data_IF_465251065415
#
_entry.id   IF_465251065415
#
_cell.length_a   1.000
_cell.length_b   1.000
_cell.length_c   1.000
_cell.angle_alpha   90.00
_cell.angle_beta   90.00
_cell.angle_gamma   90.00
#
_symmetry.space_group_name_H-M   'P 1'
#
loop_
_entity.id
_entity.type
_entity.pdbx_description
1 polymer ?
#
# COMPACT_ATOMS: atom_id res chain seq x y z
N UNK A 1 37.89 -43.19 -33.26
CA UNK A 1 37.20 -44.18 -33.73
C UNK A 1 35.95 -43.65 -33.46
N UNK A 2 35.34 -42.80 -34.44
CA UNK A 2 34.03 -43.30 -35.17
C UNK A 2 32.71 -43.31 -35.29
N UNK A 3 32.27 -42.05 -35.69
CA UNK A 3 30.58 -41.92 -35.79
C UNK A 3 29.88 -42.86 -35.87
N UNK A 4 28.28 -42.52 -36.07
CA UNK A 4 27.82 -41.77 -36.39
C UNK A 4 26.53 -41.57 -36.24
N UNK A 5 25.95 -40.11 -36.22
CA UNK A 5 24.79 -39.64 -36.63
C UNK A 5 23.52 -40.05 -36.75
N UNK A 6 22.29 -39.33 -36.78
CA UNK A 6 21.17 -39.89 -37.81
C UNK A 6 19.81 -38.66 -36.76
N UNK A 7 20.21 -38.05 -38.56
CA UNK A 7 18.77 -36.44 -38.35
C UNK A 7 17.59 -37.53 -38.68
N UNK A 8 16.52 -36.40 -38.31
CA UNK A 8 14.99 -37.19 -38.87
C UNK A 8 14.16 -35.61 -38.90
N UNK A 9 14.20 -35.17 -40.08
CA UNK A 9 13.58 -33.86 -40.13
C UNK A 9 12.19 -34.61 -40.85
N UNK A 10 11.20 -33.75 -40.21
CA UNK A 10 9.75 -33.86 -40.43
C UNK A 10 9.09 -32.42 -40.59
N UNK A 11 9.29 -31.91 -42.03
CA UNK A 11 8.41 -30.64 -42.42
C UNK A 11 7.01 -31.12 -42.98
N UNK A 12 6.27 -30.30 -42.76
CA UNK A 12 5.21 -30.42 -43.88
C UNK A 12 3.91 -30.85 -43.61
N UNK A 13 2.47 -30.21 -43.17
CA UNK A 13 1.83 -30.72 -44.12
C UNK A 13 -0.12 -30.68 -42.72
N UNK A 14 -0.60 -29.28 -43.35
CA UNK A 14 -2.04 -29.48 -42.93
C UNK A 14 -2.73 -27.92 -43.20
N UNK A 15 -2.45 -27.21 -44.58
CA UNK A 15 -3.37 -26.36 -44.81
C UNK A 15 -4.13 -27.28 -45.97
N UNK A 16 -5.62 -27.37 -45.65
CA UNK A 16 -6.93 -27.81 -46.12
C UNK A 16 -7.81 -28.08 -45.31
N UNK A 17 -9.10 -27.42 -45.17
CA UNK A 17 -10.27 -28.10 -44.83
C UNK A 17 -11.48 -26.99 -44.10
N UNK A 18 -12.06 -25.60 -44.90
CA UNK A 18 -13.35 -25.58 -44.57
C UNK A 18 -13.58 -24.61 -45.52
N UNK A 19 -13.89 -24.87 -46.53
CA UNK A 19 -14.78 -23.81 -47.45
C UNK A 19 -16.70 -24.42 -47.49
N UNK A 20 -16.80 -25.44 -46.66
CA UNK A 20 -17.96 -25.53 -46.76
C UNK A 20 -19.17 -25.31 -45.54
N UNK A 21 -18.15 -24.41 -44.76
CA UNK A 21 -19.51 -23.75 -44.06
C UNK A 21 -19.45 -22.36 -44.20
N UNK A 22 -19.56 -21.46 -45.03
CA UNK A 22 -20.12 -20.21 -45.46
C UNK A 22 -21.46 -20.28 -46.60
N UNK A 23 -21.38 -21.78 -47.24
CA UNK A 23 -22.65 -21.87 -48.22
C UNK A 23 -23.68 -22.59 -47.56
N UNK A 24 -23.93 -22.70 -46.60
CA UNK A 24 -24.80 -22.89 -45.80
C UNK A 24 -25.82 -22.25 -45.08
N UNK A 25 -25.00 -20.88 -45.04
CA UNK A 25 -26.06 -19.75 -43.91
C UNK A 25 -26.73 -18.80 -45.15
N UNK A 26 -26.00 -19.17 -46.67
CA UNK A 26 -26.36 -18.24 -47.81
C UNK A 26 -28.40 -18.80 -48.18
N UNK A 27 -28.68 -20.32 -47.89
CA UNK A 27 -29.09 -21.11 -48.82
C UNK A 27 -30.52 -20.97 -47.40
N UNK A 28 -30.71 -20.13 -46.17
CA UNK A 28 -31.23 -20.30 -44.82
C UNK A 28 -32.03 -18.76 -45.14
N UNK A 29 -31.58 -18.13 -45.30
CA UNK A 29 -31.91 -16.46 -45.18
C UNK A 29 -32.76 -16.30 -46.53
N UNK A 30 -32.80 -16.89 -47.67
CA UNK A 30 -33.39 -16.28 -48.24
C UNK A 30 -34.98 -16.95 -48.89
N UNK A 31 -35.28 -17.67 -48.15
CA UNK A 31 -36.16 -19.00 -48.09
C UNK A 31 -37.19 -18.46 -46.63
N UNK A 32 -37.00 -17.00 -46.25
CA UNK A 32 -37.91 -16.90 -45.28
C UNK A 32 -38.35 -15.30 -45.87
N UNK A 33 -38.23 -14.88 -46.74
CA UNK A 33 -38.42 -13.23 -47.32
C UNK A 33 -39.91 -13.14 -48.18
N UNK A 34 -40.32 -14.59 -48.82
CA UNK A 34 -41.32 -14.57 -49.68
C UNK A 34 -42.59 -14.90 -49.07
N UNK A 35 -42.94 -15.01 -47.65
CA UNK A 35 -44.42 -15.37 -47.17
C UNK A 35 -44.95 -14.34 -46.01
N UNK A 36 -44.59 -12.50 -46.58
CA UNK A 36 -44.96 -11.53 -45.56
C UNK A 36 -45.38 -10.80 -46.81
N UNK A 37 -46.42 -10.91 -47.52
CA UNK A 37 -47.14 -9.75 -48.26
C UNK A 37 -48.83 -10.49 -47.99
N UNK A 38 -49.24 -10.13 -47.04
CA UNK A 38 -51.18 -9.74 -47.20
C UNK A 38 -51.04 -10.31 -45.49
N UNK A 39 -50.61 -8.95 -44.37
CA UNK A 39 -51.61 -8.69 -43.39
C UNK A 39 -51.07 -6.98 -42.93
N UNK A 40 -52.68 -7.40 -42.39
CA UNK A 40 -52.88 -5.29 -42.85
C UNK A 40 -52.24 -4.89 -41.64
N UNK A 41 -51.80 -3.46 -42.45
CA UNK A 41 -51.57 -2.05 -42.02
C UNK A 41 -52.44 -1.45 -40.70
N UNK A 42 -53.38 -1.75 -40.14
CA UNK A 42 -54.23 -1.38 -39.42
C UNK A 42 -53.75 -2.23 -37.84
N UNK A 43 -52.87 -3.16 -37.57
CA UNK A 43 -52.38 -3.77 -36.64
C UNK A 43 -51.44 -3.66 -35.67
N UNK A 44 -50.30 -2.92 -36.86
CA UNK A 44 -48.88 -2.65 -36.57
C UNK A 44 -48.99 -1.31 -35.98
N UNK A 45 -49.59 -0.20 -36.38
CA UNK A 45 -49.84 1.11 -35.96
C UNK A 45 -49.81 1.17 -34.37
N UNK A 46 -50.93 -0.07 -33.77
CA UNK A 46 -51.33 0.34 -32.52
C UNK A 46 -50.07 -0.80 -30.95
N UNK A 47 -49.35 -1.43 -31.78
CA UNK A 47 -48.63 -2.14 -30.91
C UNK A 47 -47.49 -0.80 -30.96
N UNK A 48 -47.15 -0.25 -32.03
CA UNK A 48 -45.89 0.54 -31.84
C UNK A 48 -46.12 1.73 -31.11
N UNK A 49 -47.23 1.90 -30.55
CA UNK A 49 -47.49 3.11 -29.23
C UNK A 49 -47.44 2.16 -28.03
N UNK A 50 -47.01 1.27 -27.33
CA UNK A 50 -47.22 0.58 -26.30
C UNK A 50 -45.96 0.13 -26.15
N UNK A 51 -44.61 -0.20 -26.93
CA UNK A 51 -43.53 -0.72 -26.79
C UNK A 51 -42.46 -0.12 -26.32
N UNK A 52 -42.64 1.44 -26.78
CA UNK A 52 -41.34 2.03 -26.02
C UNK A 52 -41.62 2.72 -24.80
N UNK A 53 -43.12 2.24 -24.11
CA UNK A 53 -42.89 2.51 -22.27
C UNK A 53 -42.23 1.64 -21.30
N UNK A 54 -41.63 0.29 -21.88
CA UNK A 54 -41.57 -1.04 -20.82
C UNK A 54 -40.40 -1.04 -21.26
N UNK A 55 -39.23 -0.50 -21.64
CA UNK A 55 -37.79 -0.61 -21.71
C UNK A 55 -36.98 0.80 -20.80
N UNK A 56 -38.02 1.11 -20.10
CA UNK A 56 -36.92 2.19 -19.63
C UNK A 56 -37.39 2.32 -17.73
N UNK A 57 -37.14 1.23 -17.22
CA UNK A 57 -36.87 0.60 -16.03
C UNK A 57 -35.56 0.84 -15.45
N UNK A 58 -35.03 1.87 -15.80
CA UNK A 58 -32.90 2.16 -15.39
C UNK A 58 -33.32 1.72 -14.17
N UNK A 59 -33.00 0.37 -14.04
CA UNK A 59 -32.63 0.32 -12.15
C UNK A 59 -31.65 1.26 -12.19
N UNK A 60 -31.39 2.49 -11.82
CA UNK A 60 -30.47 2.83 -11.19
C UNK A 60 -30.58 2.10 -9.49
N UNK A 61 -29.37 1.08 -10.09
CA UNK A 61 -29.20 0.61 -8.70
C UNK A 61 -28.20 1.65 -8.23
N UNK A 62 -29.16 2.21 -6.35
CA UNK A 62 -28.61 3.24 -6.03
C UNK A 62 -27.63 2.97 -5.79
N UNK A 63 -26.45 3.61 -5.81
CA UNK A 63 -24.88 3.19 -5.91
C UNK A 63 -24.61 3.61 -4.18
N UNK A 64 -24.65 2.67 -3.41
CA UNK A 64 -24.50 2.53 -2.33
C UNK A 64 -23.30 3.30 -1.30
N UNK A 65 -23.48 4.53 -1.04
CA UNK A 65 -22.21 5.50 -0.61
C UNK A 65 -21.36 4.55 0.06
N UNK A 66 -20.01 4.52 0.37
CA UNK A 66 -18.88 3.74 0.77
C UNK A 66 -19.22 4.39 2.72
N UNK A 67 -19.36 3.09 3.58
CA UNK A 67 -19.34 3.21 4.94
C UNK A 67 -18.43 3.05 5.61
N UNK A 68 -17.81 3.41 7.06
CA UNK A 68 -16.83 2.54 7.86
C UNK A 68 -17.40 1.34 7.85
N UNK A 69 -18.81 1.09 8.30
CA UNK A 69 -19.25 -0.52 8.80
C UNK A 69 -18.77 -0.79 7.68
N UNK A 70 -19.38 -1.07 6.39
CA UNK A 70 -18.87 -1.94 5.27
C UNK A 70 -17.03 -2.44 5.41
N UNK A 71 -16.36 -1.21 5.61
CA UNK A 71 -15.04 -1.30 5.11
C UNK A 71 -14.12 -1.88 6.79
N UNK A 72 -15.11 -1.69 7.52
CA UNK A 72 -14.57 -2.78 9.07
C UNK A 72 -14.99 -4.35 8.81
N UNK A 73 -16.44 -4.61 8.40
CA UNK A 73 -16.74 -5.98 7.74
C UNK A 73 -15.80 -6.45 6.97
N UNK A 74 -15.80 -5.80 5.97
CA UNK A 74 -14.78 -6.49 5.11
C UNK A 74 -13.17 -6.64 5.23
N UNK A 75 -12.53 -6.00 5.88
CA UNK A 75 -11.38 -6.01 6.44
C UNK A 75 -11.16 -7.49 7.87
N UNK A 76 -12.24 -7.12 8.83
CA UNK A 76 -12.38 -8.61 9.83
C UNK A 76 -12.84 -9.97 8.52
N UNK A 77 -13.76 -9.66 7.64
CA UNK A 77 -13.75 -10.79 6.09
C UNK A 77 -12.52 -11.18 6.01
N UNK A 78 -11.61 -10.31 5.93
CA UNK A 78 -10.43 -10.56 5.45
C UNK A 78 -9.67 -11.34 6.38
N UNK A 79 -9.40 -10.20 7.12
CA UNK A 79 -8.55 -11.44 8.58
C UNK A 79 -9.15 -12.63 9.03
N UNK A 80 -10.72 -12.90 9.36
CA UNK A 80 -10.73 -14.81 9.14
C UNK A 80 -11.17 -15.51 8.09
N UNK A 81 -10.61 -15.25 6.36
CA UNK A 81 -10.60 -15.73 5.71
C UNK A 81 -9.17 -17.12 6.18
N UNK A 82 -9.59 -18.15 6.77
CA UNK A 82 -8.52 -19.05 6.61
C UNK A 82 -8.03 -20.18 5.72
N UNK A 83 -6.85 -19.76 5.43
CA UNK A 83 -6.46 -20.56 4.36
C UNK A 83 -5.22 -21.41 4.84
N UNK A 84 -4.18 -22.44 4.39
CA UNK A 84 -2.97 -23.24 4.79
C UNK A 84 -2.08 -22.43 5.23
N UNK A 85 -2.05 -21.67 4.07
CA UNK A 85 -0.55 -20.38 3.80
C UNK A 85 -0.93 -19.76 5.04
N UNK A 86 -1.68 -18.53 5.63
CA UNK A 86 -1.85 -17.30 6.26
C UNK A 86 -1.85 -17.76 7.83
N UNK A 87 -1.17 -17.37 8.27
CA UNK A 87 -1.55 -17.59 10.16
C UNK A 87 -2.80 -16.84 10.96
N UNK A 88 -3.57 -17.26 11.67
CA UNK A 88 -4.53 -16.55 12.34
C UNK A 88 -4.28 -15.29 12.75
N UNK A 89 -4.68 -14.32 12.28
CA UNK A 89 -4.99 -12.71 12.79
C UNK A 89 -4.02 -12.09 11.99
N UNK A 90 -3.54 -12.53 11.16
CA UNK A 90 -3.03 -11.97 9.96
C UNK A 90 -3.73 -11.11 8.87
N UNK A 91 -3.96 -10.03 8.54
CA UNK A 91 -4.56 -9.84 6.94
C UNK A 91 -3.64 -10.28 6.12
N UNK A 92 -4.11 -11.46 4.75
CA UNK A 92 -3.89 -11.53 3.89
C UNK A 92 -2.48 -10.57 2.69
N UNK A 93 -1.30 -10.83 2.77
CA UNK A 93 -0.70 -9.60 2.38
C UNK A 93 0.14 -10.77 0.98
N UNK A 94 0.36 -10.07 0.34
CA UNK A 94 1.30 -10.30 -1.14
C UNK A 94 2.23 -9.96 -1.61
N UNK A 95 3.05 -10.31 -2.14
CA UNK A 95 4.60 -10.12 -3.18
C UNK A 95 4.14 -10.41 -4.62
N UNK A 96 4.79 -9.48 -5.06
CA UNK A 96 4.74 -10.02 -6.56
C UNK A 96 6.26 -9.02 -7.53
N UNK A 97 7.00 -9.71 -8.06
CA UNK A 97 8.39 -9.94 -8.88
C UNK A 97 8.16 -8.56 -10.07
N UNK A 98 7.23 -8.20 -10.33
CA UNK A 98 6.72 -7.25 -11.24
C UNK A 98 5.56 -6.49 -10.54
N UNK A 99 5.19 -5.14 -10.83
CA UNK A 99 4.18 -4.00 -10.60
C UNK A 99 3.03 -4.55 -11.09
N UNK A 100 2.66 -4.93 -10.84
CA UNK A 100 1.20 -5.59 -10.81
C UNK A 100 0.32 -6.66 -9.66
N UNK A 101 -0.40 -6.68 -8.97
CA UNK A 101 -1.73 -7.35 -8.29
C UNK A 101 -1.70 -8.51 -8.90
N UNK A 102 -2.21 -8.42 -9.89
CA UNK A 102 -1.91 -9.46 -11.04
C UNK A 102 -1.43 -10.66 -10.74
N UNK A 103 -0.31 -10.53 -10.30
CA UNK A 103 0.89 -11.38 -10.95
C UNK A 103 1.94 -11.70 -9.11
N UNK A 104 0.95 -11.67 -8.11
CA UNK A 104 1.33 -11.49 -6.27
C UNK A 104 1.19 -12.99 -6.33
N UNK A 105 1.96 -13.22 -5.48
CA UNK A 105 2.31 -14.83 -4.35
C UNK A 105 1.94 -14.12 -2.76
N UNK A 106 1.29 -15.72 -2.38
CA UNK A 106 0.91 -15.18 -0.90
C UNK A 106 2.26 -14.97 -0.09
N UNK A 107 2.71 -13.93 0.71
CA UNK A 107 3.53 -13.60 1.95
C UNK A 107 2.80 -13.27 3.05
N UNK A 108 3.50 -13.97 4.10
CA UNK A 108 2.83 -13.22 5.61
C UNK A 108 4.10 -12.67 6.21
N UNK A 109 3.83 -11.36 6.03
CA UNK A 109 4.68 -10.25 6.94
C UNK A 109 3.55 -9.48 7.84
N UNK A 110 3.90 -9.11 9.06
CA UNK A 110 3.56 -8.61 9.91
C UNK A 110 3.22 -6.46 9.65
N UNK A 111 4.20 -6.09 8.77
CA UNK A 111 3.92 -4.72 8.10
C UNK A 111 2.92 -4.42 8.18
N UNK A 112 2.13 -4.90 7.37
CA UNK A 112 0.92 -4.51 7.02
C UNK A 112 -0.18 -5.01 8.51
N UNK A 113 -0.45 -5.95 9.05
CA UNK A 113 -1.02 -6.31 9.92
C UNK A 113 -1.12 -4.62 11.28
N UNK A 114 0.73 -4.56 11.53
CA UNK A 114 1.31 -3.37 12.09
C UNK A 114 0.70 -1.83 11.40
N UNK A 115 0.52 -1.93 10.11
CA UNK A 115 0.02 -0.30 10.05
C UNK A 115 -1.67 -0.45 10.13
N UNK A 116 -2.57 -1.35 9.98
CA UNK A 116 -4.04 -1.21 9.98
C UNK A 116 -4.10 -1.32 11.52
N UNK A 117 -3.36 -1.91 12.35
CA UNK A 117 -3.70 -1.93 13.94
C UNK A 117 -3.48 -0.36 14.41
N UNK A 118 -2.34 0.06 14.12
CA UNK A 118 -1.86 1.58 14.46
C UNK A 118 -2.90 2.61 13.86
N UNK A 119 -3.93 2.33 12.60
CA UNK A 119 -4.02 3.41 12.14
C UNK A 119 -5.70 3.10 12.96
N UNK A 120 -5.79 2.05 12.89
CA UNK A 120 -7.24 1.60 13.91
C UNK A 120 -7.52 2.01 15.41
N UNK A 121 -6.21 2.21 16.22
CA UNK A 121 -5.74 2.74 17.37
C UNK A 121 -6.40 4.22 17.47
N UNK A 122 -5.66 4.61 16.19
CA UNK A 122 -5.62 5.98 16.07
C UNK A 122 -7.45 6.89 15.75
N UNK A 123 -7.74 5.73 15.21
CA UNK A 123 -8.84 6.37 14.78
C UNK A 123 -10.44 5.37 15.59
N UNK A 124 -10.03 4.72 16.79
CA UNK A 124 -10.97 4.20 17.28
C UNK A 124 -11.89 4.65 18.33
N UNK A 125 -11.14 5.74 18.66
CA UNK A 125 -11.89 6.85 19.46
C UNK A 125 -13.13 7.46 18.94
N UNK A 126 -13.36 7.54 17.45
CA UNK A 126 -14.39 8.48 16.58
C UNK A 126 -15.23 7.45 16.22
N UNK A 127 -15.31 5.77 15.82
CA UNK A 127 -15.99 4.90 16.29
C UNK A 127 -17.81 4.87 17.28
N UNK A 128 -18.79 4.04 16.77
CA UNK A 128 -19.48 4.06 16.91
C UNK A 128 -19.54 2.64 18.40
N UNK A 129 -20.34 2.43 19.16
CA UNK A 129 -19.85 1.36 19.91
C UNK A 129 -19.74 0.06 19.37
N UNK A 130 -20.80 -0.35 18.10
CA UNK A 130 -20.73 -1.32 16.94
C UNK A 130 -19.09 -1.97 16.40
N UNK A 131 -18.81 -0.30 15.81
CA UNK A 131 -17.55 -0.02 15.20
C UNK A 131 -16.61 -0.81 15.96
N UNK A 132 -16.90 -0.03 17.59
CA UNK A 132 -15.41 -0.79 17.86
C UNK A 132 -15.51 -2.00 18.65
N UNK A 133 -16.80 -2.67 18.56
CA UNK A 133 -16.72 -4.02 18.62
C UNK A 133 -15.74 -4.49 17.78
N UNK A 134 -16.23 -4.33 16.57
CA UNK A 134 -15.15 -5.41 15.04
C UNK A 134 -13.95 -4.72 15.62
N UNK A 135 -13.43 -3.06 15.64
CA UNK A 135 -12.12 -2.52 15.77
C UNK A 135 -11.44 -3.61 16.67
N UNK A 136 -12.01 -3.49 17.79
CA UNK A 136 -11.25 -4.17 18.96
C UNK A 136 -10.71 -5.64 18.54
N UNK A 137 -11.59 -6.60 18.02
CA UNK A 137 -11.92 -7.97 17.73
C UNK A 137 -10.49 -7.87 16.77
N UNK A 138 -10.56 -7.09 15.62
CA UNK A 138 -9.44 -7.09 14.60
C UNK A 138 -8.30 -6.57 15.09
N UNK A 139 -7.96 -5.67 16.01
CA UNK A 139 -6.67 -5.32 16.96
C UNK A 139 -5.97 -6.72 17.67
N UNK A 140 -7.72 -7.12 18.58
CA UNK A 140 -6.93 -8.28 19.19
C UNK A 140 -6.29 -9.80 18.92
N UNK A 141 -6.79 -10.04 17.41
CA UNK A 141 -6.81 -11.01 16.45
C UNK A 141 -4.87 -10.71 15.76
N UNK A 142 -4.71 -9.48 15.73
CA UNK A 142 -3.42 -9.06 15.32
C UNK A 142 -2.20 -9.08 15.82
N UNK A 143 -2.75 -8.49 17.32
CA UNK A 143 -1.63 -8.62 18.53
C UNK A 143 -1.44 -9.99 19.08
N UNK A 144 -1.94 -11.14 18.78
CA UNK A 144 -1.64 -12.06 18.91
C UNK A 144 -0.91 -13.03 17.69
N UNK A 145 -1.12 -12.81 16.67
CA UNK A 145 -0.38 -12.67 15.83
C UNK A 145 1.23 -12.40 15.54
N UNK A 146 1.51 -11.03 16.07
CA UNK A 146 2.18 -10.33 16.60
C UNK A 146 4.01 -11.18 17.22
N UNK A 147 3.26 -11.70 18.48
CA UNK A 147 4.61 -13.23 18.81
C UNK A 147 5.30 -13.49 18.02
N UNK A 148 4.92 -13.93 17.14
CA UNK A 148 5.38 -14.60 15.57
C UNK A 148 6.47 -14.33 14.94
N UNK A 149 6.41 -13.19 15.13
CA UNK A 149 7.44 -11.85 14.36
C UNK A 149 8.50 -11.39 15.26
N UNK A 150 8.43 -11.63 16.67
CA UNK A 150 9.29 -11.37 17.54
C UNK A 150 10.42 -11.57 17.85
N UNK A 151 11.60 -11.09 17.67
CA UNK A 151 13.07 -11.52 17.95
C UNK A 151 12.48 -11.92 19.28
N UNK A 152 13.73 -13.16 19.77
CA UNK A 152 13.51 -14.27 20.99
C UNK A 152 14.75 -13.51 21.66
N UNK A 153 15.63 -12.39 21.70
CA UNK A 153 16.62 -12.04 22.07
C UNK A 153 16.41 -10.46 22.67
N UNK A 154 15.91 -9.55 21.57
CA UNK A 154 15.72 -8.54 21.72
C UNK A 154 14.44 -8.01 21.58
N UNK A 155 14.09 -6.51 22.02
CA UNK A 155 12.91 -5.96 21.52
C UNK A 155 12.36 -5.40 20.42
N UNK A 156 13.20 -6.57 19.30
CA UNK A 156 12.53 -6.10 18.23
C UNK A 156 11.95 -6.68 17.50
N UNK A 157 11.30 -6.64 16.26
CA UNK A 157 10.25 -7.12 14.98
C UNK A 157 10.93 -7.22 13.39
N UNK A 158 11.09 -8.90 13.15
CA UNK A 158 11.29 -9.24 11.57
C UNK A 158 9.55 -9.17 10.99
N UNK A 159 10.40 -8.85 9.74
CA UNK A 159 9.41 -8.51 8.25
C UNK A 159 8.05 -9.90 8.31
N UNK A 160 9.28 -11.35 8.68
CA UNK A 160 8.85 -12.86 8.46
C UNK A 160 8.91 -13.24 9.55
N UNK A 161 7.90 -14.07 9.47
CA UNK A 161 7.83 -15.31 10.66
C UNK A 161 9.36 -15.36 11.37
N UNK A 162 9.58 -15.13 12.66
CA UNK A 162 10.93 -16.11 13.14
C UNK A 162 10.66 -17.17 13.81
N UNK A 163 9.48 -17.65 14.37
CA UNK A 163 9.32 -19.39 14.75
C UNK A 163 9.09 -20.05 13.32
N UNK A 164 9.28 -19.91 12.49
CA UNK A 164 9.68 -21.13 11.85
C UNK A 164 10.52 -20.45 10.43
N UNK A 165 11.47 -21.38 9.71
CA UNK A 165 12.00 -21.29 8.17
C UNK A 165 11.20 -20.72 7.27
N UNK A 166 11.37 -19.59 7.14
CA UNK A 166 11.33 -18.36 6.22
C UNK A 166 11.52 -19.35 4.44
N UNK A 167 10.50 -18.72 3.81
CA UNK A 167 11.08 -19.68 2.54
C UNK A 167 10.71 -18.25 1.11
N UNK A 168 11.50 -17.49 1.08
CA UNK A 168 10.98 -16.37 0.12
C UNK A 168 10.21 -17.18 -1.15
N UNK A 169 9.19 -16.43 -1.60
CA UNK A 169 8.62 -17.13 -3.11
C UNK A 169 8.83 -16.80 -4.50
N UNK A 170 10.41 -16.21 -4.20
CA UNK A 170 10.83 -15.87 -6.07
C UNK A 170 11.94 -16.96 -5.68
N UNK A 171 12.40 -17.04 -6.34
CA UNK A 171 14.13 -17.69 -7.15
C UNK A 171 14.28 -16.14 -6.89
N UNK A 172 15.72 -15.76 -6.43
CA UNK A 172 16.46 -15.08 -6.68
C UNK A 172 17.95 -15.68 -6.93
N UNK A 173 18.66 -15.09 -7.62
CA UNK A 173 19.71 -15.31 -7.25
C UNK A 173 21.00 -15.17 -6.24
N UNK A 174 20.50 -13.57 -5.66
CA UNK A 174 20.66 -13.15 -4.47
C UNK A 174 20.21 -13.43 -3.00
N UNK A 175 18.91 -14.01 -3.31
CA UNK A 175 18.39 -14.31 -1.87
C UNK A 175 18.64 -15.85 -2.31
N UNK A 176 19.41 -16.99 -1.09
CA UNK A 176 19.25 -18.01 -1.09
C UNK A 176 17.97 -18.86 -0.04
N UNK A 177 17.58 -19.93 -0.49
CA UNK A 177 16.63 -20.13 -0.14
C UNK A 177 16.11 -20.31 1.93
N UNK A 178 17.40 -20.03 2.30
CA UNK A 178 17.54 -19.81 3.81
C UNK A 178 17.79 -18.82 4.61
N UNK A 179 18.01 -17.72 3.36
CA UNK A 179 18.31 -16.52 4.34
C UNK A 179 17.15 -15.48 4.53
N UNK A 180 17.01 -14.98 5.96
CA UNK A 180 16.21 -14.14 6.65
C UNK A 180 16.85 -13.37 6.25
N UNK A 181 16.11 -11.80 6.22
CA UNK A 181 16.37 -10.30 6.50
C UNK A 181 16.78 -10.26 8.31
N UNK A 182 17.28 -9.38 8.59
CA UNK A 182 17.12 -9.23 10.31
C UNK A 182 16.50 -8.31 10.25
N UNK A 183 16.23 -8.36 11.23
CA UNK A 183 15.53 -7.42 11.86
C UNK A 183 15.33 -6.02 11.23
N UNK A 184 14.39 -4.66 11.44
CA UNK A 184 13.95 -3.85 10.70
C UNK A 184 13.42 -2.89 11.83
N UNK A 185 13.61 -1.49 11.57
CA UNK A 185 13.61 -0.41 12.36
C UNK A 185 11.66 -0.06 12.30
N UNK A 186 11.37 -0.35 11.06
CA UNK A 186 9.80 -0.01 10.50
C UNK A 186 8.88 -0.99 11.13
N UNK A 187 9.18 -2.36 10.86
CA UNK A 187 8.30 -3.56 11.58
C UNK A 187 8.45 -3.46 13.38
N UNK A 188 9.90 -3.29 13.73
CA UNK A 188 10.07 -2.66 15.08
C UNK A 188 9.09 -1.52 15.67
N UNK A 189 9.16 -0.81 15.05
CA UNK A 189 8.41 0.69 15.77
C UNK A 189 6.51 0.57 15.64
N UNK A 190 6.28 -0.03 14.33
CA UNK A 190 4.98 0.10 14.05
C UNK A 190 4.21 -1.09 14.97
N UNK A 191 5.22 -2.93 15.20
CA UNK A 191 4.64 -3.74 16.11
C UNK A 191 4.55 -3.11 17.45
N UNK A 192 5.95 -2.22 17.73
CA UNK A 192 5.66 -1.58 19.25
C UNK A 192 4.54 -0.88 19.19
N UNK A 193 3.98 0.26 18.49
CA UNK A 193 2.79 0.64 18.44
C UNK A 193 1.58 0.06 18.74
N UNK A 194 1.59 -1.35 18.18
CA UNK A 194 0.48 -2.29 18.40
C UNK A 194 0.43 -2.21 19.65
N UNK A 195 1.19 -2.56 20.66
CA UNK A 195 1.56 -2.94 22.01
C UNK A 195 1.98 -1.54 23.10
N UNK A 196 0.94 -1.64 24.44
CA UNK A 196 1.10 -0.43 25.08
C UNK A 196 2.18 -1.34 26.52
N UNK A 197 3.54 -1.41 25.87
CA UNK A 197 4.59 -1.94 26.54
C UNK A 197 5.60 -0.59 26.88
N UNK A 198 5.67 -0.26 27.82
CA UNK A 198 6.74 1.12 28.30
C UNK A 198 8.16 0.32 28.33
N UNK A 199 8.22 -0.42 28.77
CA UNK A 199 9.58 -1.50 29.12
C UNK A 199 10.57 -1.86 27.78
N UNK A 200 9.45 -2.23 27.04
CA UNK A 200 9.96 -2.85 25.44
C UNK A 200 9.93 -1.63 24.46
N UNK A 201 9.36 -0.18 24.68
CA UNK A 201 9.93 0.67 23.99
C UNK A 201 10.71 1.56 24.26
N UNK A 202 11.34 1.56 25.71
CA UNK A 202 12.22 2.07 25.98
C UNK A 202 13.72 1.61 25.51
N UNK A 203 13.82 0.09 25.79
CA UNK A 203 14.28 -0.75 25.68
C UNK A 203 15.16 -0.75 23.88
N UNK A 204 13.85 -0.57 22.76
CA UNK A 204 13.89 -0.71 21.72
C UNK A 204 14.52 0.93 21.18
N UNK A 205 14.07 1.65 22.12
CA UNK A 205 14.22 2.85 21.15
C UNK A 205 16.07 3.22 21.90
N UNK A 206 16.70 2.77 23.50
CA UNK A 206 17.78 2.60 23.31
C UNK A 206 19.03 1.55 22.66
N UNK A 207 18.05 0.67 22.29
CA UNK A 207 18.84 -0.42 21.10
C UNK A 207 18.90 0.76 19.91
N UNK A 208 18.33 0.87 18.99
CA UNK A 208 18.03 2.06 18.07
C UNK A 208 19.02 2.61 18.34
N UNK A 209 19.99 3.40 19.03
CA UNK A 209 21.19 4.34 19.05
C UNK A 209 22.48 3.42 18.64
N UNK A 210 22.11 2.14 18.83
CA UNK A 210 24.14 1.31 17.98
C UNK A 210 23.80 1.37 16.75
N UNK A 211 22.49 1.49 16.18
CA UNK A 211 22.17 1.51 14.38
C UNK A 211 21.82 2.62 13.72
N UNK A 212 22.96 3.49 13.76
CA UNK A 212 22.42 5.28 12.97
C UNK A 212 24.37 4.88 12.17
N UNK A 213 24.39 5.86 11.51
CA UNK A 213 25.60 5.65 10.68
C UNK A 213 26.56 6.66 11.25
N UNK A 214 27.60 4.91 12.21
CA UNK A 214 28.40 5.56 12.71
C UNK A 214 30.11 5.73 12.15
N UNK A 215 29.94 5.30 10.89
CA UNK A 215 31.37 5.22 10.21
C UNK A 215 30.97 6.37 8.84
N UNK A 216 31.17 7.28 9.21
CA UNK A 216 30.96 8.40 7.63
C UNK A 216 32.06 8.47 6.92
N UNK A 217 32.14 8.59 5.47
CA UNK A 217 31.14 8.84 4.61
C UNK A 217 30.43 7.16 4.20
N UNK A 218 28.58 7.45 4.35
CA UNK A 218 28.35 6.49 4.17
C UNK A 218 28.14 6.05 2.31
N UNK A 219 28.39 5.40 1.93
CA UNK A 219 28.33 5.00 0.78
C UNK A 219 27.40 4.19 -0.30
N UNK A 220 26.11 4.08 0.47
CA UNK A 220 24.55 3.54 0.62
C UNK A 220 24.00 4.68 0.24
N UNK A 221 24.06 6.21 0.24
CA UNK A 221 23.12 7.38 -0.01
C UNK A 221 24.22 8.50 -0.96
N UNK A 222 23.48 9.52 -1.06
CA UNK A 222 23.93 10.44 -2.07
C UNK A 222 25.57 11.24 -0.74
N UNK A 223 26.31 11.81 -1.27
CA UNK A 223 27.64 12.18 -0.62
C UNK A 223 26.97 13.86 0.03
N UNK A 224 25.87 14.37 -0.32
CA UNK A 224 24.88 15.03 0.69
C UNK A 224 24.38 14.53 1.91
N UNK A 225 24.28 13.16 2.08
CA UNK A 225 23.83 12.44 3.27
C UNK A 225 24.90 11.49 3.77
N UNK A 226 25.75 11.02 3.29
CA UNK A 226 26.84 10.73 3.71
C UNK A 226 27.15 10.69 4.92
N UNK A 227 27.23 11.71 5.57
CA UNK A 227 27.98 12.24 7.19
C UNK A 227 26.54 12.40 7.75
N UNK A 228 25.34 12.39 7.34
CA UNK A 228 24.39 12.38 8.35
C UNK A 228 23.98 10.79 9.42
N UNK A 229 24.54 11.74 10.64
CA UNK A 229 24.02 10.72 11.67
C UNK A 229 23.00 9.57 11.83
N UNK A 230 22.04 9.99 10.91
CA UNK A 230 20.92 9.29 11.37
C UNK A 230 20.42 7.61 11.13
N UNK A 231 19.29 7.27 11.40
CA UNK A 231 19.17 5.57 11.72
C UNK A 231 19.23 5.19 10.82
N UNK A 232 20.18 3.74 10.65
CA UNK A 232 19.31 2.96 9.62
C UNK A 232 18.07 1.54 10.06
N UNK A 233 17.65 1.83 8.73
CA UNK A 233 16.50 0.80 8.39
C UNK A 233 16.55 -0.66 9.59
N UNK A 234 18.04 -1.26 9.42
CA UNK A 234 18.59 -2.57 9.79
C UNK A 234 19.06 -2.47 11.00
N UNK A 235 18.75 -3.81 11.90
CA UNK A 235 19.06 -4.14 12.88
C UNK A 235 20.42 -5.20 12.90
N UNK A 236 20.92 -5.04 11.29
CA UNK A 236 21.79 -6.42 11.30
C UNK A 236 23.30 -5.51 11.15
N UNK A 237 24.19 -6.77 11.99
CA UNK A 237 25.69 -6.28 11.72
C UNK A 237 26.26 -6.02 10.21
N UNK A 238 25.85 -6.89 9.77
CA UNK A 238 25.74 -7.44 8.28
C UNK A 238 25.40 -6.82 7.63
N UNK A 239 24.05 -5.90 7.48
CA UNK A 239 23.87 -5.12 6.61
C UNK A 239 24.36 -3.39 6.35
N UNK A 240 24.10 -3.34 5.14
CA UNK A 240 25.03 -1.53 5.36
C UNK A 240 24.13 -0.88 5.68
N UNK A 241 23.85 0.37 6.23
CA UNK A 241 23.42 1.37 6.86
C UNK A 241 22.66 1.97 5.68
N UNK A 242 21.37 1.91 5.61
CA UNK A 242 20.20 2.62 4.53
C UNK A 242 19.33 3.13 5.29
N UNK A 243 19.47 4.62 4.96
CA UNK A 243 18.42 5.37 4.90
C UNK A 243 17.41 5.55 4.16
N UNK A 244 15.87 5.48 4.58
CA UNK A 244 14.35 6.00 4.13
C UNK A 244 14.05 6.91 5.23
N UNK A 245 13.42 8.07 4.32
CA UNK A 245 12.65 9.08 4.92
C UNK A 245 11.72 8.14 5.53
N UNK A 246 10.74 7.38 5.32
CA UNK A 246 9.18 6.96 5.25
C UNK A 246 10.00 6.32 6.79
N UNK A 247 10.29 5.29 7.06
CA UNK A 247 10.68 4.75 8.52
C UNK A 247 11.52 5.80 8.85
N UNK A 248 11.75 6.65 8.69
CA UNK A 248 12.72 7.79 9.78
C UNK A 248 11.51 8.53 10.16
N UNK A 249 10.30 8.64 9.53
CA UNK A 249 8.83 8.98 9.66
C UNK A 249 8.37 8.49 10.82
N UNK A 250 8.00 7.06 10.37
CA UNK A 250 7.50 6.36 11.73
C UNK A 250 8.63 6.09 12.73
N UNK A 251 9.44 6.29 12.87
CA UNK A 251 10.81 5.89 13.72
C UNK A 251 10.25 7.28 14.76
N UNK A 252 10.19 8.68 14.85
CA UNK A 252 10.23 9.96 14.78
C UNK A 252 8.77 9.78 15.14
N UNK A 253 7.22 9.06 14.74
CA UNK A 253 6.23 8.98 14.86
C UNK A 253 6.06 8.17 16.48
N UNK A 254 7.03 7.05 16.65
CA UNK A 254 6.89 6.21 17.67
C UNK A 254 7.38 7.01 18.99
N UNK A 255 8.84 7.78 18.69
CA UNK A 255 8.97 8.62 19.72
C UNK A 255 8.10 9.58 20.67
N UNK A 256 7.46 10.23 19.74
CA UNK A 256 6.47 10.87 19.99
C UNK A 256 5.05 10.63 20.12
N UNK A 257 4.52 9.55 20.02
CA UNK A 257 3.76 8.93 20.38
C UNK A 257 3.85 8.51 22.00
N UNK A 258 5.12 7.95 22.46
CA UNK A 258 5.19 6.88 23.25
C UNK A 258 6.51 8.26 24.21
N UNK A 259 6.15 9.42 23.83
CA UNK A 259 6.61 10.46 24.73
C UNK A 259 7.90 10.59 25.34
N UNK A 260 8.90 9.53 24.47
CA UNK A 260 10.07 9.26 24.91
C UNK A 260 11.20 10.46 24.46
N UNK A 261 12.23 10.62 25.67
CA UNK A 261 13.14 11.82 25.49
C UNK A 261 13.90 11.15 23.92
N UNK A 262 14.01 12.48 23.02
CA UNK A 262 14.52 12.81 21.94
C UNK A 262 16.09 12.67 21.96
N UNK A 263 16.83 11.35 21.45
CA UNK A 263 18.95 11.05 21.13
C UNK A 263 19.10 12.61 20.24
N UNK A 264 20.33 12.26 20.30
CA UNK A 264 20.96 12.82 19.04
C UNK A 264 20.39 11.95 18.11
N UNK A 265 20.09 10.97 17.76
CA UNK A 265 20.18 10.13 16.51
C UNK A 265 19.14 10.51 16.10
N UNK A 266 17.71 10.69 16.99
CA UNK A 266 16.03 10.87 16.30
C UNK A 266 16.48 12.53 15.73
N UNK A 267 17.47 13.59 16.46
CA UNK A 267 17.56 14.87 16.09
C UNK A 267 17.91 15.08 14.57
N UNK A 268 19.49 13.90 14.32
CA UNK A 268 19.82 13.70 13.05
C UNK A 268 19.12 13.10 12.11
N UNK A 269 18.16 12.25 12.44
CA UNK A 269 16.95 11.56 12.01
C UNK A 269 15.95 12.74 11.04
N UNK A 270 15.50 13.44 12.06
CA UNK A 270 14.60 14.81 11.58
C UNK A 270 15.82 15.77 10.97
N UNK A 271 17.15 15.98 10.66
CA UNK A 271 17.49 16.64 9.95
C UNK A 271 17.59 15.99 8.55
N UNK A 272 17.92 14.66 8.58
CA UNK A 272 17.81 14.00 7.32
C UNK A 272 17.06 14.47 6.32
N UNK A 273 15.62 14.01 7.45
CA UNK A 273 13.99 14.39 6.45
C UNK A 273 13.99 15.51 6.13
N UNK A 274 14.29 16.82 6.56
CA UNK A 274 14.37 18.15 6.60
C UNK A 274 14.91 18.44 5.23
N UNK A 275 16.43 17.74 5.40
CA UNK A 275 17.56 18.01 4.43
C UNK A 275 16.90 17.43 3.07
N UNK A 276 16.36 16.56 3.24
CA UNK A 276 15.55 15.34 1.46
C UNK A 276 14.27 16.42 1.40
N UNK A 277 13.55 17.09 2.03
CA UNK A 277 12.53 18.36 1.56
C UNK A 277 13.02 19.54 1.02
N UNK A 278 14.12 19.73 1.65
CA UNK A 278 14.59 21.18 1.29
C UNK A 278 15.21 20.86 -0.38
N UNK A 279 15.94 19.76 -0.11
CA UNK A 279 16.84 19.59 -1.87
C UNK A 279 15.89 19.40 -3.04
N UNK A 280 14.03 19.18 -2.87
CA UNK A 280 13.00 18.64 -3.35
C UNK A 280 13.30 16.75 -4.28
N UNK A 281 14.48 16.61 -2.94
CA UNK A 281 14.76 14.79 -3.72
C UNK A 281 13.49 14.29 -3.16
N UNK A 282 12.86 13.99 -1.81
CA UNK A 282 11.52 13.45 -1.84
C UNK A 282 10.60 13.64 -2.91
N UNK A 283 10.85 14.70 -3.92
CA UNK A 283 9.76 14.81 -5.28
C UNK A 283 10.54 14.39 -6.72
N UNK A 284 11.88 14.66 -6.62
CA UNK A 284 13.06 13.88 -8.04
C UNK A 284 13.23 12.80 -7.87
N UNK A 285 13.26 12.26 -6.48
CA UNK A 285 14.60 11.15 -6.59
C UNK A 285 13.91 9.98 -4.90
N UNK A 286 12.46 10.11 -5.00
CA UNK A 286 11.90 9.25 -4.23
C UNK A 286 12.27 8.28 -3.84
N UNK A 287 12.45 7.30 -4.70
CA UNK A 287 13.09 6.04 -4.56
C UNK A 287 14.42 5.82 -4.14
N UNK A 288 15.29 6.92 -4.44
CA UNK A 288 16.27 7.26 -3.90
C UNK A 288 16.60 7.02 -2.44
N UNK A 289 15.37 8.03 -1.76
CA UNK A 289 15.43 9.09 -0.11
C UNK A 289 14.44 7.78 0.66
N UNK A 290 13.84 7.12 -0.25
CA UNK A 290 12.83 6.06 0.57
C UNK A 290 12.21 5.07 -0.09
N UNK A 291 13.63 3.91 -0.26
CA UNK A 291 13.31 3.04 -1.00
C UNK A 291 12.92 1.67 -0.92
N UNK A 292 12.16 2.38 0.08
CA UNK A 292 10.77 1.37 0.33
C UNK A 292 9.61 1.36 0.37
N UNK A 293 9.35 2.35 0.34
CA UNK A 293 8.31 3.36 0.29
C UNK A 293 7.95 3.95 -1.63
N UNK A 294 9.26 4.34 -1.96
CA UNK A 294 9.87 4.92 -3.06
C UNK A 294 8.40 5.76 -4.32
N UNK A 295 7.69 6.22 -3.29
CA UNK A 295 6.50 7.09 -4.46
C UNK A 295 6.31 8.33 -3.70
N UNK A 296 6.56 9.42 -3.77
CA UNK A 296 5.92 10.27 -3.31
C UNK A 296 5.17 11.04 -2.53
N UNK A 297 3.75 10.39 -2.88
CA UNK A 297 3.00 10.61 -2.04
C UNK A 297 2.67 10.12 -0.84
N UNK A 298 3.28 8.47 -0.99
CA UNK A 298 3.20 7.87 0.52
C UNK A 298 4.60 8.51 1.37
N UNK A 299 5.58 8.95 0.76
CA UNK A 299 6.58 9.84 1.64
C UNK A 299 5.85 11.02 2.61
N UNK A 300 4.96 11.45 1.44
CA UNK A 300 4.04 13.13 2.09
C UNK A 300 2.77 12.08 3.52
N UNK A 301 2.64 11.17 2.89
CA UNK A 301 1.71 10.04 4.10
C UNK A 301 2.35 10.04 5.51
N UNK A 302 3.42 9.78 5.05
CA UNK A 302 4.42 9.56 6.44
C UNK A 302 4.87 10.66 7.29
N UNK A 303 5.17 11.49 6.47
CA UNK A 303 5.40 12.81 6.96
C UNK A 303 4.21 13.28 7.75
N UNK A 304 2.63 13.42 6.95
CA UNK A 304 1.42 13.83 7.76
C UNK A 304 1.19 13.48 8.61
N UNK A 305 1.58 11.56 8.18
CA UNK A 305 0.86 11.23 10.42
C UNK A 305 2.30 11.29 11.37
N UNK A 306 3.49 11.93 11.05
CA UNK A 306 4.48 12.51 12.39
C UNK A 306 3.61 13.64 12.26
N UNK A 307 3.21 14.61 11.49
CA UNK A 307 3.20 16.01 12.14
C UNK A 307 1.87 16.00 12.55
N UNK A 308 0.85 14.98 12.37
CA UNK A 308 -0.67 14.90 13.30
C UNK A 308 -0.34 14.62 14.22
N UNK A 309 0.55 13.67 15.04
CA UNK A 309 1.04 13.32 16.49
C UNK A 309 1.25 14.61 17.25
N UNK A 310 2.26 15.53 16.90
CA UNK A 310 2.66 16.39 17.50
C UNK A 310 3.52 17.60 16.68
N UNK A 311 3.14 19.34 16.63
CA UNK A 311 3.56 19.95 15.87
C UNK A 311 5.39 19.78 16.02
N UNK A 312 5.98 19.77 14.58
CA UNK A 312 7.91 19.46 14.57
C UNK A 312 7.78 20.48 14.01
N UNK A 313 8.66 21.86 15.07
CA UNK A 313 8.76 23.21 14.19
C UNK A 313 9.61 23.33 12.66
N UNK A 314 10.52 22.23 13.03
CA UNK A 314 11.10 22.38 10.98
C UNK A 314 10.68 21.89 10.74
N UNK A 315 9.44 20.91 10.38
CA UNK A 315 8.22 20.45 9.60
C UNK A 315 7.21 21.81 9.02
N UNK A 316 7.12 22.38 10.56
CA UNK A 316 5.61 23.17 10.48
C UNK A 316 6.40 24.39 8.75
N UNK A 317 8.13 24.50 9.53
CA UNK A 317 7.94 25.30 8.41
C UNK A 317 8.20 25.22 6.81
N UNK A 318 8.65 24.05 6.58
CA UNK A 318 8.32 23.30 4.70
C UNK A 318 6.68 23.18 4.96
N UNK A 319 5.91 22.98 5.74
CA UNK A 319 4.60 22.48 5.32
C UNK A 319 3.50 23.06 4.22
N UNK A 320 4.27 24.58 3.82
CA UNK A 320 3.51 25.33 2.83
C UNK A 320 4.02 24.45 1.23
N UNK A 321 4.77 24.01 1.43
CA UNK A 321 5.49 23.22 0.39
C UNK A 321 4.97 22.39 -0.43
N UNK A 322 5.14 21.48 0.82
CA UNK A 322 4.59 19.81 1.25
C UNK A 322 3.17 20.37 0.57
N UNK A 323 2.14 20.63 1.25
CA UNK A 323 0.57 21.03 1.06
C UNK A 323 0.81 21.24 -0.49
N UNK A 324 1.29 22.50 -1.36
CA UNK A 324 1.80 22.69 -2.14
C UNK A 324 1.61 21.40 -3.56
N UNK A 325 2.96 20.60 -3.19
CA UNK A 325 2.78 19.62 -4.09
C UNK A 325 2.08 18.64 -3.61
N UNK A 326 1.30 18.20 -2.45
CA UNK A 326 0.28 17.37 -2.66
C UNK A 326 -0.99 17.32 -3.29
N UNK A 327 -1.25 18.69 -3.61
CA UNK A 327 -2.53 19.45 -4.13
C UNK A 327 -2.22 18.89 -5.73
N UNK A 328 -0.93 19.59 -6.10
CA UNK A 328 -0.37 19.40 -7.55
C UNK A 328 -0.59 17.64 -8.04
N UNK A 329 -0.09 17.13 -7.04
CA UNK A 329 -0.27 15.54 -7.10
C UNK A 329 -1.96 14.80 -7.13
N UNK A 330 -2.52 15.54 -6.07
CA UNK A 330 -4.16 14.91 -5.93
C UNK A 330 -4.67 15.16 -7.74
N UNK A 331 -4.48 16.21 -8.21
CA UNK A 331 -5.25 16.72 -9.43
C UNK A 331 -4.34 16.01 -10.93
N UNK A 332 -3.31 15.74 -10.69
CA UNK A 332 -2.62 15.15 -12.24
C UNK A 332 -2.80 13.55 -11.61
N UNK A 333 -2.93 12.61 -10.74
CA UNK A 333 -3.09 11.55 -10.38
C UNK A 333 -4.25 10.85 -11.43
N UNK A 334 -4.16 10.02 -11.91
CA UNK A 334 -4.89 9.16 -12.38
C UNK A 334 -5.18 7.76 -11.67
N UNK A 335 -4.40 7.57 -10.41
CA UNK A 335 -4.63 6.51 -9.79
C UNK A 335 -5.02 6.71 -8.22
N UNK A 336 -6.51 6.08 -8.37
CA UNK A 336 -7.19 6.50 -7.43
C UNK A 336 -6.94 6.28 -5.59
N UNK A 337 -6.50 5.06 -5.23
CA UNK A 337 -5.32 5.20 -4.19
C UNK A 337 -4.52 5.73 -3.22
N UNK A 338 -3.47 6.36 -4.63
CA UNK A 338 -2.90 7.44 -5.02
C UNK A 338 -3.27 9.09 -4.39
N UNK A 339 -5.01 9.26 -5.19
CA UNK A 339 -5.55 10.60 -4.38
C UNK A 339 -5.85 10.03 -3.12
N UNK A 340 -6.41 8.89 -2.63
CA UNK A 340 -6.96 8.78 -1.26
C UNK A 340 -6.01 8.97 -0.39
N UNK A 341 -4.99 8.91 -0.57
CA UNK A 341 -3.27 9.05 -0.21
C UNK A 341 -2.97 10.01 0.24
N UNK A 342 -3.04 10.71 -0.65
CA UNK A 342 -2.59 12.67 -0.78
C UNK A 342 -3.83 13.32 -0.22
N UNK A 343 -4.99 12.71 -0.41
CA UNK A 343 -6.50 13.37 0.36
C UNK A 343 -6.78 13.24 1.37
N UNK A 344 -6.11 12.19 2.33
CA UNK A 344 -5.82 11.93 3.40
C UNK A 344 -4.52 12.80 4.36
N UNK A 345 -3.63 12.70 3.10
CA UNK A 345 -2.52 13.36 3.91
C UNK A 345 -3.18 15.41 3.63
N UNK A 346 -3.47 15.51 3.20
CA UNK A 346 -4.19 17.06 3.28
C UNK A 346 -5.00 17.15 4.36
N UNK A 347 -6.37 16.37 4.64
CA UNK A 347 -6.82 15.99 5.73
C UNK A 347 -6.20 16.07 7.14
N UNK A 348 -5.14 15.63 7.37
CA UNK A 348 -4.04 15.00 8.36
C UNK A 348 -3.18 16.83 8.58
N UNK A 349 -3.13 17.52 7.54
CA UNK A 349 -2.49 18.69 7.42
C UNK A 349 -3.76 19.73 7.99
N UNK A 350 -4.88 19.20 8.03
CA UNK A 350 -6.01 20.21 8.49
C UNK A 350 -6.38 21.19 7.12
N UNK A 351 -6.01 20.96 6.13
CA UNK A 351 -6.04 21.43 4.71
C UNK A 351 -7.51 21.13 4.07
N UNK A 352 -7.53 22.06 2.83
CA UNK A 352 -9.07 21.19 2.59
C UNK A 352 -9.13 20.52 0.82
N UNK A 353 -9.10 19.46 0.76
CA UNK A 353 -8.80 18.48 -0.69
C UNK A 353 -10.03 18.66 -1.43
N UNK A 354 -10.15 18.27 -2.62
CA UNK A 354 -11.46 17.97 -3.23
C UNK A 354 -11.76 16.57 -2.58
N UNK A 355 -13.35 16.39 -2.54
CA UNK A 355 -14.50 15.59 -1.80
C UNK A 355 -14.14 14.35 -3.17
N UNK A 356 -13.54 12.97 -2.30
CA UNK A 356 -13.90 12.24 -3.35
C UNK A 356 -15.25 11.51 -3.01
N UNK A 357 -16.01 11.63 -4.21
CA UNK A 357 -17.25 10.48 -3.75
C UNK A 357 -17.01 8.94 -4.29
N UNK A 358 -16.91 8.82 -2.81
CA UNK A 358 -16.49 6.88 -3.38
C UNK A 358 -17.95 6.28 -2.81
N UNK A 359 -18.01 4.60 -3.49
CA UNK A 359 -18.87 4.10 -3.57
C UNK A 359 -18.52 2.98 -3.50
N UNK A 360 -19.09 1.53 -2.93
CA UNK A 360 -18.40 0.53 -3.00
C UNK A 360 -18.20 -0.39 -4.37
N UNK A 361 -18.54 0.52 -5.51
CA UNK A 361 -17.93 -0.32 -6.72
C UNK A 361 -15.92 0.18 -6.56
N UNK A 362 -15.90 1.31 -6.35
CA UNK A 362 -14.28 1.84 -6.29
C UNK A 362 -13.51 0.76 -5.61
N UNK A 363 -14.00 0.42 -4.06
CA UNK A 363 -13.45 -0.80 -3.27
C UNK A 363 -13.05 -1.78 -4.50
N UNK A 364 -13.57 -1.90 -5.10
CA UNK A 364 -12.86 -3.16 -5.98
C UNK A 364 -12.15 -3.18 -7.06
N UNK A 365 -12.03 -1.59 -7.81
CA UNK A 365 -10.93 -1.16 -8.51
C UNK A 365 -9.71 -0.56 -7.68
N UNK A 366 -10.06 -0.84 -6.07
CA UNK A 366 -9.07 -0.49 -5.63
C UNK A 366 -8.02 -1.43 -4.95
N UNK A 367 -9.16 -2.33 -4.39
CA UNK A 367 -8.34 -3.77 -3.77
C UNK A 367 -7.51 -4.23 -5.03
N UNK A 368 -7.83 -4.23 -6.52
CA UNK A 368 -7.07 -4.64 -7.15
C UNK A 368 -6.02 -3.61 -8.17
N UNK A 369 -5.63 -2.65 -7.13
CA UNK A 369 -4.69 -1.72 -7.58
C UNK A 369 -3.03 -1.48 -7.53
N UNK A 370 -2.35 -1.64 -8.97
CA UNK A 370 -1.06 -1.83 -8.88
C UNK A 370 0.13 -0.87 -8.01
N UNK A 371 -0.71 0.25 -7.40
CA UNK A 371 -0.08 1.05 -6.70
C UNK A 371 0.89 -0.21 -5.11
N UNK A 372 1.80 -0.57 -5.28
CA UNK A 372 2.15 -1.00 -4.08
C UNK A 372 2.25 -0.18 -3.08
N UNK A 373 2.22 0.09 -1.94
CA UNK A 373 2.22 0.71 -0.78
C UNK A 373 3.81 0.34 -0.04
N UNK A 374 4.24 -0.89 0.24
CA UNK A 374 5.80 -0.92 0.47
C UNK A 374 6.70 -1.68 -0.88
N UNK A 375 7.68 -1.46 -1.13
CA UNK A 375 8.66 -2.28 -2.00
C UNK A 375 9.82 -2.55 -1.39
N UNK A 376 10.11 -4.36 -1.60
CA UNK A 376 11.29 -4.76 -1.39
C UNK A 376 12.33 -4.29 -2.57
N UNK A 377 13.28 -3.27 -2.34
CA UNK A 377 14.40 -2.68 -3.21
C UNK A 377 15.54 -3.45 -2.91
N UNK A 378 16.37 -4.22 -3.70
CA UNK A 378 17.80 -5.09 -3.63
C UNK A 378 18.44 -3.85 -3.80
N UNK A 379 18.51 -3.03 -4.75
CA UNK A 379 19.66 -2.14 -4.73
C UNK A 379 19.84 -1.00 -3.69
N UNK A 380 18.93 -0.96 -3.04
CA UNK A 380 18.98 -0.37 -1.77
C UNK A 380 20.17 -0.64 -0.93
N UNK A 381 21.22 -1.16 -1.05
CA UNK A 381 22.26 -1.99 -0.03
C UNK A 381 23.12 -1.67 -1.10
N UNK A 382 23.31 -1.21 -2.33
CA UNK A 382 24.52 -1.00 -3.04
C UNK A 382 24.86 0.22 -2.59
N UNK A 383 26.32 0.52 -3.12
CA UNK A 383 27.35 1.44 -3.17
C UNK A 383 26.94 2.01 -4.19
N UNK A 384 27.05 3.61 -4.08
CA UNK A 384 27.05 4.29 -5.20
C UNK A 384 28.58 3.85 -5.70
N UNK A 385 28.37 3.94 -7.34
CA UNK A 385 27.70 4.82 -8.37
C UNK A 385 26.52 3.63 -8.85
N UNK A 386 26.89 2.16 -8.08
CA UNK A 386 26.04 1.11 -8.22
C UNK A 386 25.06 0.87 -7.77
N UNK A 387 24.20 1.56 -6.83
CA UNK A 387 23.00 2.42 -6.26
C UNK A 387 21.83 3.20 -7.21
N UNK A 388 22.95 4.06 -7.70
CA UNK A 388 21.92 4.91 -8.66
C UNK A 388 21.70 4.26 -10.10
N UNK A 389 22.89 3.82 -10.59
CA UNK A 389 22.45 3.05 -11.98
C UNK A 389 21.55 2.24 -11.89
N UNK A 390 21.32 0.89 -10.58
CA UNK A 390 20.24 0.70 -10.29
C UNK A 390 18.90 -0.02 -9.74
N UNK A 391 18.71 1.56 -8.86
CA UNK A 391 17.58 2.32 -8.29
C UNK A 391 16.66 2.62 -9.55
N UNK A 392 15.24 1.27 -9.48
CA UNK A 392 14.44 1.16 -10.41
C UNK A 392 14.08 0.37 -11.02
N UNK A 393 15.37 -0.38 -11.34
CA UNK A 393 15.52 -1.60 -12.34
C UNK A 393 14.76 -2.58 -11.32
N UNK A 394 13.42 -2.87 -12.23
CA UNK A 394 12.33 -3.49 -12.26
C UNK A 394 12.44 -5.07 -11.56
N UNK A 395 13.81 -5.29 -11.89
CA UNK A 395 14.11 -6.98 -11.96
C UNK A 395 14.44 -7.18 -10.48
N UNK A 396 15.27 -6.12 -9.76
CA UNK A 396 15.72 -5.93 -8.63
C UNK A 396 14.89 -5.83 -7.11
N UNK A 397 13.13 -5.53 -7.90
CA UNK A 397 12.59 -4.66 -7.02
C UNK A 397 11.44 -5.86 -6.54
N UNK A 398 10.81 -6.14 -5.97
CA UNK A 398 9.68 -6.71 -4.97
C UNK A 398 8.23 -5.83 -4.63
N UNK A 399 7.33 -6.04 -5.22
CA UNK A 399 5.87 -5.10 -4.67
C UNK A 399 4.80 -5.81 -3.70
N UNK A 400 4.99 -5.06 -2.93
CA UNK A 400 4.16 -5.86 -1.60
C UNK A 400 2.29 -5.22 -1.59
N UNK A 401 1.95 -5.99 -1.12
CA UNK A 401 0.15 -5.49 -1.29
C UNK A 401 -0.58 -6.21 -0.21
N UNK A 402 -1.62 -5.75 0.14
CA UNK A 402 -2.48 -5.94 1.19
C UNK A 402 -3.80 -5.11 0.97
N UNK A 403 -5.30 -5.81 0.49
CA UNK A 403 -6.08 -5.36 0.07
C UNK A 403 -6.88 -5.01 1.39
N UNK A 404 -6.50 -5.33 2.30
CA UNK A 404 -7.18 -4.61 3.95
C UNK A 404 -6.69 -3.76 4.63
N UNK A 405 -5.09 -3.14 3.68
CA UNK A 405 -4.52 -1.97 3.77
C UNK A 405 -5.35 -0.89 2.97
N UNK A 406 -5.86 -1.38 2.05
CA UNK A 406 -6.59 -0.30 1.15
C UNK A 406 -7.95 0.06 1.75
N UNK A 407 -8.55 -0.89 2.57
CA UNK A 407 -9.81 -0.89 2.59
C UNK A 407 -9.42 0.27 3.75
N UNK A 408 -8.68 -0.20 5.12
CA UNK A 408 -8.11 0.70 5.84
C UNK A 408 -7.58 2.37 5.48
N UNK A 409 -7.31 2.34 4.64
CA UNK A 409 -6.61 4.03 4.07
C UNK A 409 -8.28 4.32 3.58
N UNK A 410 -8.91 3.78 2.55
CA UNK A 410 -10.54 4.20 2.55
C UNK A 410 -11.21 4.30 3.98
N UNK A 411 -11.14 3.73 4.54
CA UNK A 411 -11.93 3.81 6.21
C UNK A 411 -11.09 5.30 6.88
N UNK A 412 -9.88 4.99 7.01
CA UNK A 412 -8.74 6.64 7.57
C UNK A 412 -9.73 7.95 7.00
N UNK A 413 -9.94 7.75 5.57
CA UNK A 413 -10.43 9.02 4.77
C UNK A 413 -11.68 9.33 4.93
N UNK A 414 -12.55 8.49 5.34
CA UNK A 414 -14.16 8.50 5.95
C UNK A 414 -14.19 9.25 7.04
N UNK A 415 -12.95 8.80 8.09
CA UNK A 415 -13.05 9.23 9.48
C UNK A 415 -12.74 10.50 9.49
N UNK A 416 -11.90 10.83 8.80
CA UNK A 416 -11.10 12.31 8.54
C UNK A 416 -11.92 13.37 7.81
N UNK A 417 -12.58 12.83 6.67
CA UNK A 417 -13.88 13.69 5.67
C UNK A 417 -15.28 14.01 7.28
N UNK A 418 -15.39 13.12 7.99
CA UNK A 418 -16.93 13.64 8.93
C UNK A 418 -16.03 14.63 10.11
N UNK A 419 -14.80 14.66 10.66
CA UNK A 419 -14.85 15.21 11.43
C UNK A 419 -14.37 16.32 10.62
N UNK A 420 -13.97 16.86 10.16
CA UNK A 420 -14.00 17.56 9.20
C UNK A 420 -15.46 18.54 9.12
N UNK A 421 -16.57 18.21 8.55
CA UNK A 421 -17.42 18.34 8.09
C UNK A 421 -18.58 18.82 9.50
N UNK A 422 -17.77 18.17 10.86
CA UNK A 422 -18.50 18.35 12.08
C UNK A 422 -17.51 19.83 12.77
N UNK A 423 -16.00 19.97 12.78
CA UNK A 423 -15.75 21.49 12.92
C UNK A 423 -16.63 22.49 12.07
N UNK A 424 -16.78 22.18 10.80
CA UNK A 424 -17.56 23.33 9.90
C UNK A 424 -18.82 23.32 10.46
N UNK A 425 -19.76 22.65 10.90
CA UNK A 425 -21.13 22.92 11.35
C UNK A 425 -21.08 23.57 12.88
N UNK A 426 -20.23 23.10 13.73
CA UNK A 426 -19.83 23.47 15.26
C UNK A 426 -19.48 25.29 14.84
N UNK A 427 -18.51 25.39 14.25
CA UNK A 427 -18.13 26.93 14.12
C UNK A 427 -19.28 28.06 13.40
N UNK A 428 -19.63 27.25 12.66
CA UNK A 428 -21.19 27.83 11.72
C UNK A 428 -22.54 28.71 12.96
N UNK A 429 -22.64 27.39 13.67
CA UNK A 429 -23.32 27.53 14.98
C UNK A 429 -22.80 28.20 16.22
N UNK A 430 -21.42 28.82 16.46
CA UNK A 430 -20.87 29.91 17.36
C UNK A 430 -21.02 30.97 16.47
N UNK A 431 -21.33 31.45 15.02
CA UNK A 431 -21.25 32.36 14.69
C UNK A 431 -22.60 33.09 14.28
N UNK A 432 -23.43 32.78 14.30
CA UNK A 432 -24.94 32.91 14.61
C UNK A 432 -25.27 33.12 16.30
#
# INVERSE_FOLDING_TARGET
MASPVASHSCTSALLFGNANFYSRIHHIVHRHFDLRRNLNVTILNRLAIVLPFIFFTVTTTAQDSLTIDYLLDRMETQQLKRNDFFIDGIFPSYISGKRKFKTRKEDNTIFYNALIVYTLKDDCHKFSIEQKIICDSIISRSMRALSKFKNRNRPTYNFWRTDTSFRFPYNSLLFGPKKTLPDDLDDTVLGLMMLNNDDSTKAAHALMQAYVNSNPPLKTTYKVYSHDSAYSTWFGKKMPVVFDVSVLCNVLSFVEKNNLQWTTADSASLQLIVKTIQRDDISKHPLFVSPYYGNTSIILYHLARLMAIKPVPALEQLKPGLVALARERVQSSNNMLEKIILTITLLKWNENPPVLNLTTNDVRDIETNDLPFFIGNIPSYFKQPWKEDFMGLRLLMYYHYCPAWNDCLLMEYLVLKQQKSKKFETNETFKR
#
